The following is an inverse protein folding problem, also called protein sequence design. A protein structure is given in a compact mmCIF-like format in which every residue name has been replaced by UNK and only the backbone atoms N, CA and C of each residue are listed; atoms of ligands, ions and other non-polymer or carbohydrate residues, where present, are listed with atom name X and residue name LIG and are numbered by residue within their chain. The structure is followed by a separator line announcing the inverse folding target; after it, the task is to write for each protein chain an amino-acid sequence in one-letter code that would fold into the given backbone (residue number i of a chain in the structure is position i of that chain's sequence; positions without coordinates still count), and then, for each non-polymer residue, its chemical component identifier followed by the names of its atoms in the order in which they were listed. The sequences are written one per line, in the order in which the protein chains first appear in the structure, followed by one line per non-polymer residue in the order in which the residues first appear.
data_IF_176217592780
#
_entry.id   IF_176217592780
#
_cell.length_a   1.000
_cell.length_b   1.000
_cell.length_c   1.000
_cell.angle_alpha   90.00
_cell.angle_beta   90.00
_cell.angle_gamma   90.00
#
_symmetry.space_group_name_H-M   'P 1'
#
loop_
_entity.id
_entity.type
_entity.pdbx_description
1 polymer ?
#
# COMPACT_ATOMS: atom_id res chain seq x y z
N UNK A 1 10.01 3.46 14.39
CA UNK A 1 10.71 2.51 13.74
C UNK A 1 9.98 2.17 12.51
N UNK A 2 10.21 2.91 11.24
CA UNK A 2 9.42 3.07 9.63
C UNK A 2 9.28 1.38 10.06
N UNK A 3 8.68 1.01 8.94
CA UNK A 3 8.17 0.02 9.17
C UNK A 3 9.31 -0.46 7.16
N UNK A 4 9.83 -1.93 7.15
CA UNK A 4 10.22 -1.80 6.12
C UNK A 4 9.66 -2.17 4.81
N UNK A 5 9.43 -1.53 3.45
CA UNK A 5 8.12 -2.07 2.76
C UNK A 5 7.80 -3.70 2.12
N UNK A 6 9.18 -3.91 2.63
CA UNK A 6 9.18 -5.65 2.45
C UNK A 6 7.76 -6.15 3.75
N UNK A 7 8.36 -5.94 4.51
CA UNK A 7 6.89 -6.30 5.71
C UNK A 7 6.30 -5.77 5.79
N UNK A 8 6.01 -4.85 5.01
CA UNK A 8 4.40 -4.16 5.12
C UNK A 8 4.07 -5.17 3.97
N UNK A 9 4.44 -5.60 2.97
CA UNK A 9 4.01 -6.59 1.75
C UNK A 9 4.08 -7.54 2.25
N UNK A 10 4.86 -8.09 2.94
CA UNK A 10 4.64 -9.40 3.29
C UNK A 10 3.36 -9.47 4.37
N UNK A 11 3.23 -8.42 5.14
CA UNK A 11 1.73 -8.68 6.23
C UNK A 11 0.88 -8.42 5.67
N UNK A 12 0.68 -7.83 4.33
CA UNK A 12 -0.25 -7.78 3.70
C UNK A 12 -0.82 -8.24 2.93
N UNK A 13 0.22 -9.33 2.20
CA UNK A 13 -0.14 -10.46 1.56
C UNK A 13 -1.19 -11.79 2.60
N UNK A 14 0.05 -11.75 3.53
CA UNK A 14 -0.85 -13.05 4.53
C UNK A 14 -1.78 -12.74 4.70
N UNK A 15 -2.14 -11.01 5.56
CA UNK A 15 -3.52 -10.79 5.96
C UNK A 15 -4.28 -10.97 4.63
N UNK A 16 -4.34 -10.90 3.45
CA UNK A 16 -5.18 -10.55 2.28
C UNK A 16 -5.37 -12.23 2.36
N UNK A 17 -4.53 -12.94 1.60
CA UNK A 17 -4.78 -14.45 1.75
C UNK A 17 -5.35 -15.34 2.86
N UNK A 18 -5.52 -14.54 4.37
CA UNK A 18 -5.94 -15.00 5.26
C UNK A 18 -7.40 -14.87 5.46
N UNK A 19 -7.84 -13.54 4.79
CA UNK A 19 -9.34 -12.13 4.94
C UNK A 19 -9.69 -12.66 3.77
N UNK A 20 -9.33 -13.26 2.75
CA UNK A 20 -10.42 -12.78 1.21
C UNK A 20 -11.01 -14.23 1.13
N UNK A 21 -11.03 -15.03 1.36
CA UNK A 21 -12.00 -15.90 1.88
C UNK A 21 -13.75 -15.78 2.64
N UNK A 22 -12.78 -14.77 3.80
CA UNK A 22 -14.07 -14.36 4.61
C UNK A 22 -15.09 -13.42 4.20
N UNK A 23 -14.48 -12.46 3.06
CA UNK A 23 -15.46 -11.55 2.34
C UNK A 23 -16.02 -12.45 0.60
N UNK A 24 -16.14 -13.89 0.69
CA UNK A 24 -16.53 -14.48 -0.36
C UNK A 24 -15.54 -14.31 -1.74
N UNK A 25 -14.36 -13.74 -1.70
CA UNK A 25 -13.41 -13.64 -2.54
C UNK A 25 -12.02 -14.71 -2.71
N UNK A 26 -11.31 -15.51 -4.21
CA UNK A 26 -10.42 -15.81 -4.28
C UNK A 26 -9.48 -15.09 -5.15
N UNK A 27 -8.10 -15.20 -4.53
CA UNK A 27 -6.98 -14.29 -4.48
C UNK A 27 -6.34 -14.84 -6.31
N UNK A 28 -5.91 -14.65 -7.50
CA UNK A 28 -5.18 -14.94 -8.13
C UNK A 28 -4.36 -16.35 -7.79
N UNK A 29 -4.22 -16.97 -8.44
CA UNK A 29 -3.85 -18.25 -8.29
C UNK A 29 -2.14 -18.22 -7.68
N UNK A 30 -1.29 -17.39 -8.71
CA UNK A 30 -0.25 -17.04 -9.14
C UNK A 30 0.24 -16.64 -7.66
N UNK A 31 -0.15 -15.56 -7.03
CA UNK A 31 -0.19 -15.25 -5.75
C UNK A 31 -0.91 -15.74 -4.54
N UNK A 32 -1.64 -17.09 -4.75
CA UNK A 32 -2.37 -17.89 -3.29
C UNK A 32 -0.76 -18.82 -2.78
N UNK A 33 0.02 -18.14 -2.71
CA UNK A 33 0.96 -19.23 -2.20
C UNK A 33 1.65 -18.51 -1.23
N UNK A 34 2.82 -18.79 -0.64
CA UNK A 34 3.82 -18.76 0.88
C UNK A 34 4.39 -17.34 -0.37
N UNK A 35 4.64 -16.53 0.69
CA UNK A 35 5.47 -15.48 0.46
C UNK A 35 6.86 -15.65 -0.42
N UNK A 36 7.69 -16.69 0.53
CA UNK A 36 8.74 -16.87 -0.35
C UNK A 36 8.70 -17.57 -1.47
N UNK A 37 7.52 -18.08 -2.19
CA UNK A 37 7.21 -18.62 -3.25
C UNK A 37 6.50 -18.05 -4.00
N UNK A 38 6.22 -16.63 -3.84
CA UNK A 38 5.49 -15.48 -5.08
C UNK A 38 6.29 -15.56 -5.49
N UNK A 39 6.21 -14.99 -7.07
CA UNK A 39 6.97 -14.96 -8.21
C UNK A 39 7.36 -13.90 -7.68
N UNK A 40 8.82 -13.42 -8.21
CA UNK A 40 9.60 -12.40 -8.03
C UNK A 40 9.21 -11.19 -8.33
N UNK A 41 8.82 -11.22 -9.75
CA UNK A 41 8.04 -9.95 -10.52
C UNK A 41 6.93 -9.08 -9.71
N UNK A 42 5.80 -9.88 -8.77
CA UNK A 42 5.05 -9.98 -8.07
C UNK A 42 5.12 -9.45 -6.74
N UNK A 43 6.30 -10.14 -6.10
CA UNK A 43 6.77 -9.57 -5.17
C UNK A 43 7.62 -8.37 -4.91
N UNK A 44 8.13 -7.97 -5.83
CA UNK A 44 8.61 -6.67 -6.22
C UNK A 44 7.43 -5.17 -6.43
N UNK A 45 6.36 -5.91 -6.91
CA UNK A 45 5.68 -4.90 -7.52
C UNK A 45 4.59 -4.58 -5.94
N UNK A 46 4.30 -5.31 -5.10
CA UNK A 46 4.06 -5.75 -3.76
C UNK A 46 4.94 -4.36 -3.55
N UNK A 47 6.23 -4.94 -3.03
CA UNK A 47 7.05 -4.02 -2.01
C UNK A 47 6.98 -2.44 -3.02
N UNK A 48 7.08 -2.36 -3.87
CA UNK A 48 7.00 -1.08 -4.74
C UNK A 48 5.67 -0.64 -3.72
N UNK A 49 4.36 -1.19 -3.64
CA UNK A 49 3.20 -0.84 -3.49
C UNK A 49 3.16 -0.50 -2.20
N UNK A 50 3.67 -1.10 -1.39
CA UNK A 50 3.84 -0.87 0.08
C UNK A 50 4.80 0.23 0.57
N UNK A 51 6.07 0.48 -0.31
CA UNK A 51 6.80 1.31 -0.12
C UNK A 51 5.56 2.72 -0.61
N UNK A 52 4.79 2.72 -1.16
CA UNK A 52 3.98 3.81 -1.47
C UNK A 52 3.13 4.30 -0.68
N UNK A 53 2.70 2.87 0.00
CA UNK A 53 1.99 3.14 1.10
C UNK A 53 2.20 4.24 2.42
N UNK A 54 3.39 3.41 2.80
CA UNK A 54 4.46 3.96 4.05
C UNK A 54 4.54 5.60 3.20
N UNK A 55 5.24 5.66 2.75
CA UNK A 55 5.22 7.30 2.16
C UNK A 55 3.90 8.29 2.45
N UNK A 56 2.52 7.64 1.73
CA UNK A 56 1.47 8.50 2.28
C UNK A 56 0.90 8.56 3.43
N UNK A 57 0.72 7.39 4.72
CA UNK A 57 1.21 7.04 6.05
C UNK A 57 1.80 8.50 6.82
N UNK A 58 2.70 8.51 6.12
CA UNK A 58 4.23 8.87 6.83
C UNK A 58 3.47 10.62 6.63
N UNK A 59 3.17 10.88 5.47
CA UNK A 59 2.46 12.05 4.69
C UNK A 59 1.31 12.42 5.63
N UNK A 60 0.45 11.50 5.68
CA UNK A 60 -0.62 12.32 6.74
C UNK A 60 -0.77 12.76 8.19
N UNK A 61 1.04 11.94 8.88
CA UNK A 61 0.81 12.48 9.97
C UNK A 61 2.09 13.48 10.10
N UNK A 62 2.07 13.91 9.50
CA UNK A 62 3.47 15.43 9.05
C UNK A 62 3.00 16.08 7.80
N UNK A 63 2.24 17.37 8.28
CA UNK A 63 1.73 18.28 7.70
C UNK A 63 2.97 18.87 6.55
N UNK A 64 4.60 18.76 6.98
CA UNK A 64 5.49 19.08 6.05
C UNK A 64 6.04 17.93 5.38
N UNK A 65 5.82 16.76 5.70
CA UNK A 65 6.37 15.54 4.45
C UNK A 65 4.65 15.47 3.27
N UNK A 66 3.87 15.55 3.96
CA UNK A 66 2.37 16.13 3.18
C UNK A 66 2.57 16.64 1.64
N UNK A 67 3.19 18.12 2.36
CA UNK A 67 3.76 18.83 1.21
C UNK A 67 4.24 18.36 -0.19
N UNK A 68 5.31 17.88 0.18
CA UNK A 68 6.92 17.35 -0.32
C UNK A 68 6.19 16.01 -0.85
N UNK A 69 5.29 15.41 -0.87
CA UNK A 69 4.68 14.13 -1.36
C UNK A 69 3.42 14.32 -1.80
N UNK A 70 2.70 15.35 -2.06
CA UNK A 70 1.59 15.92 -2.38
C UNK A 70 2.87 16.78 -4.13
N UNK A 71 3.85 17.56 -3.42
CA UNK A 71 4.50 17.43 -5.60
C UNK A 71 5.62 16.97 -5.87
N UNK A 72 5.49 15.29 -5.40
CA UNK A 72 5.87 14.31 -5.86
C UNK A 72 4.68 13.70 -6.67
N UNK A 73 3.54 13.70 -6.16
CA UNK A 73 2.41 13.11 -6.64
C UNK A 73 1.76 13.46 -7.74
N UNK A 74 1.73 14.56 -7.51
CA UNK A 74 0.93 15.44 -8.98
C UNK A 74 1.65 14.97 -10.15
N UNK A 75 2.85 14.79 -10.30
CA UNK A 75 3.03 13.70 -11.60
C UNK A 75 2.34 12.83 -12.44
N UNK A 76 1.04 11.74 -11.04
CA UNK A 76 1.07 10.35 -11.23
C UNK A 76 -0.29 10.47 -10.90
N UNK A 77 -1.12 11.52 -10.23
CA UNK A 77 -2.67 11.35 -9.59
C UNK A 77 -2.85 12.44 -10.33
N UNK A 78 -4.37 12.96 -10.93
CA UNK A 78 -4.75 14.52 -10.44
C UNK A 78 -4.84 14.88 -8.94
N UNK A 79 -4.77 16.21 -8.71
CA UNK A 79 -4.83 16.77 -7.35
C UNK A 79 -5.73 16.52 -6.37
N UNK A 80 -7.37 16.40 -7.07
CA UNK A 80 -8.66 16.25 -6.38
C UNK A 80 -8.64 14.62 -6.09
N UNK A 81 -7.47 13.64 -6.33
CA UNK A 81 -8.02 12.35 -5.79
C UNK A 81 -6.96 12.28 -4.76
N UNK A 82 -6.03 13.02 -4.30
CA UNK A 82 -5.53 13.33 -3.40
C UNK A 82 -5.82 13.62 -1.85
N UNK A 83 -6.79 14.91 -2.57
CA UNK A 83 -7.24 15.51 -1.35
C UNK A 83 -8.46 14.81 -0.73
N UNK A 84 -9.52 14.38 -1.78
CA UNK A 84 -10.50 13.02 -1.34
C UNK A 84 -10.00 12.16 -0.79
N UNK A 85 -9.13 11.47 -0.95
CA UNK A 85 -8.06 10.32 -0.33
C UNK A 85 -7.73 11.05 1.40
N UNK A 86 -6.90 11.85 1.66
CA UNK A 86 -6.77 12.63 3.07
C UNK A 86 -7.75 12.97 3.53
N UNK A 87 -8.98 13.49 3.02
CA UNK A 87 -10.82 13.38 3.88
C UNK A 87 -10.86 12.41 4.38
N UNK A 88 -10.74 11.62 3.33
CA UNK A 88 -11.61 9.99 3.57
C UNK A 88 -10.63 9.28 4.91
N UNK A 89 -9.26 9.38 5.40
CA UNK A 89 -8.51 9.18 6.35
C UNK A 89 -8.79 10.04 7.70
N UNK A 90 -9.27 11.28 7.43
CA UNK A 90 -9.54 11.77 8.67
C UNK A 90 -10.63 11.43 9.17
N UNK A 91 -11.95 10.52 8.45
CA UNK A 91 -13.05 10.40 8.91
C UNK A 91 -13.05 9.16 9.36
N UNK A 92 -12.23 8.29 9.16
CA UNK A 92 -12.11 6.67 9.67
C UNK A 92 -11.26 6.67 10.92
#
# INVERSE_FOLDING_TARGET
MAAEPEALAKAFHEAYERLAPSFGYATRVESAIPWEEVPEQNRLLMIAVAAEVLDYLEAITDPKVAEQFARQVRGRHSPEKLDELVELIRRT
#
